data_IF_819331237481
#
_entry.id   IF_819331237481
#
_cell.length_a   1.000
_cell.length_b   1.000
_cell.length_c   1.000
_cell.angle_alpha   90.00
_cell.angle_beta   90.00
_cell.angle_gamma   90.00
#
_symmetry.space_group_name_H-M   'P 1'
#
loop_
_entity.id
_entity.type
_entity.pdbx_description
1 polymer ?
#
# COMPACT_ATOMS: atom_id res chain seq x y z
N UNK A 1 5.80 -43.82 -78.96
CA UNK A 1 5.05 -43.20 -78.36
C UNK A 1 5.74 -42.42 -77.09
N UNK A 2 5.45 -41.24 -76.93
CA UNK A 2 6.90 -40.49 -75.71
C UNK A 2 5.98 -40.40 -74.66
N UNK A 3 6.09 -41.12 -73.70
CA UNK A 3 5.51 -40.78 -72.21
C UNK A 3 6.11 -39.48 -71.26
N UNK A 4 5.46 -38.46 -71.33
CA UNK A 4 5.69 -37.73 -70.76
C UNK A 4 5.62 -37.64 -69.01
N UNK A 5 6.51 -38.25 -68.11
CA UNK A 5 6.30 -37.84 -66.79
C UNK A 5 6.64 -36.66 -66.08
N UNK A 6 5.41 -36.55 -65.43
CA UNK A 6 4.82 -35.27 -64.99
C UNK A 6 5.68 -34.80 -62.63
N UNK A 7 6.61 -34.47 -62.94
CA UNK A 7 6.98 -34.37 -61.59
C UNK A 7 6.24 -33.41 -60.80
N UNK A 8 5.70 -33.19 -59.78
CA UNK A 8 4.34 -32.10 -59.62
C UNK A 8 5.66 -32.27 -58.33
N UNK A 9 6.26 -30.97 -57.90
CA UNK A 9 7.14 -30.59 -56.78
C UNK A 9 6.22 -29.98 -55.92
N UNK A 10 5.79 -30.43 -54.73
CA UNK A 10 5.55 -30.40 -53.78
C UNK A 10 6.17 -29.13 -52.71
N UNK A 11 5.75 -27.96 -52.77
CA UNK A 11 6.66 -26.60 -52.04
C UNK A 11 5.58 -26.86 -50.52
N UNK A 12 6.42 -27.31 -50.10
CA UNK A 12 6.30 -27.24 -48.18
C UNK A 12 7.05 -26.04 -48.17
N UNK A 13 5.83 -24.92 -47.72
CA UNK A 13 6.12 -24.09 -46.53
C UNK A 13 5.96 -24.20 -45.54
N UNK A 14 7.44 -23.58 -45.09
CA UNK A 14 7.57 -23.94 -43.95
C UNK A 14 7.11 -22.59 -42.92
N UNK A 15 6.25 -22.27 -42.26
CA UNK A 15 5.99 -20.95 -41.90
C UNK A 15 6.95 -20.92 -40.46
N UNK A 16 7.77 -20.66 -40.42
CA UNK A 16 9.07 -20.03 -39.43
C UNK A 16 7.84 -19.32 -38.85
N UNK A 17 7.18 -19.56 -37.38
CA UNK A 17 6.87 -18.54 -36.12
C UNK A 17 8.16 -18.37 -35.68
N UNK A 18 8.59 -17.21 -36.52
CA UNK A 18 9.58 -15.93 -35.58
C UNK A 18 8.54 -15.92 -34.42
N UNK A 19 9.39 -15.96 -33.21
CA UNK A 19 9.45 -15.38 -32.29
C UNK A 19 10.25 -14.51 -32.02
N UNK A 20 9.65 -13.19 -31.87
CA UNK A 20 9.80 -12.02 -31.48
C UNK A 20 10.20 -12.09 -29.87
N UNK A 21 11.82 -12.33 -30.16
CA UNK A 21 12.46 -12.79 -28.92
C UNK A 21 12.80 -10.90 -28.63
N UNK A 22 11.78 -10.24 -27.92
CA UNK A 22 11.86 -9.04 -27.45
C UNK A 22 12.85 -8.82 -26.64
N UNK A 23 14.27 -8.27 -27.71
CA UNK A 23 15.10 -8.00 -27.59
C UNK A 23 15.21 -6.87 -26.23
N UNK A 24 15.07 -7.10 -24.51
CA UNK A 24 15.55 -6.21 -24.07
C UNK A 24 16.63 -5.25 -24.53
N UNK A 25 15.52 -4.32 -24.84
CA UNK A 25 16.60 -3.06 -25.03
C UNK A 25 17.19 -2.89 -23.36
N UNK A 26 18.93 -2.51 -23.30
CA UNK A 26 19.70 -2.32 -22.26
C UNK A 26 19.78 -0.88 -23.13
N UNK A 27 18.48 0.03 -22.96
CA UNK A 27 19.14 1.32 -22.75
C UNK A 27 19.65 1.57 -21.71
N UNK A 28 20.97 1.70 -21.84
CA UNK A 28 21.79 2.67 -21.16
C UNK A 28 21.00 3.97 -20.48
N UNK A 29 20.20 4.03 -19.72
CA UNK A 29 19.13 5.14 -19.37
C UNK A 29 20.56 5.69 -18.68
N UNK A 30 20.94 6.97 -19.19
CA UNK A 30 21.54 8.33 -18.97
C UNK A 30 20.81 8.48 -17.58
N UNK A 31 21.11 8.03 -16.42
CA UNK A 31 20.62 8.70 -15.04
C UNK A 31 20.15 10.43 -14.60
N UNK A 32 19.22 10.44 -14.87
CA UNK A 32 18.87 12.24 -14.00
C UNK A 32 18.09 11.97 -12.80
N UNK A 33 18.59 12.27 -12.70
CA UNK A 33 18.38 12.36 -10.71
C UNK A 33 17.22 12.98 -10.60
N UNK A 34 16.98 14.42 -11.44
CA UNK A 34 16.69 15.71 -11.45
C UNK A 34 14.56 15.02 -12.09
N UNK A 35 15.14 14.18 -13.41
CA UNK A 35 14.08 13.65 -14.10
C UNK A 35 13.23 13.05 -13.14
N UNK A 36 13.74 12.23 -12.64
CA UNK A 36 13.71 10.58 -11.95
C UNK A 36 12.99 10.74 -10.74
N UNK A 37 13.07 12.01 -9.89
CA UNK A 37 12.91 12.48 -8.77
C UNK A 37 11.39 13.15 -8.90
N UNK A 38 11.62 13.66 -9.89
CA UNK A 38 9.85 14.72 -10.51
C UNK A 38 8.90 14.11 -10.39
N UNK A 39 9.79 12.73 -11.74
CA UNK A 39 8.45 11.81 -12.74
C UNK A 39 8.17 10.78 -11.35
N UNK A 40 8.66 10.60 -10.50
CA UNK A 40 8.71 9.75 -9.05
C UNK A 40 7.18 9.99 -8.20
N UNK A 41 7.46 11.40 -7.94
CA UNK A 41 6.50 12.57 -6.78
C UNK A 41 5.61 12.71 -7.63
N UNK A 42 5.39 12.90 -8.87
CA UNK A 42 4.30 13.04 -9.72
C UNK A 42 3.45 12.16 -9.58
N UNK A 43 4.03 10.65 -9.98
CA UNK A 43 3.50 9.41 -9.90
C UNK A 43 2.45 9.36 -8.57
N UNK A 44 3.99 9.40 -7.46
CA UNK A 44 3.55 9.02 -5.93
C UNK A 44 1.71 10.15 -6.04
N UNK A 45 1.88 11.08 -6.19
CA UNK A 45 0.75 11.80 -5.72
C UNK A 45 -0.75 11.69 -6.94
N UNK A 46 0.04 11.37 -8.05
CA UNK A 46 -0.90 11.03 -8.93
C UNK A 46 -2.37 9.42 -8.47
N UNK A 47 -1.82 9.03 -7.45
CA UNK A 47 -2.15 7.32 -7.04
C UNK A 47 -2.81 8.10 -5.38
N UNK A 48 -2.51 9.20 -4.93
CA UNK A 48 -3.34 9.82 -3.79
C UNK A 48 -4.72 10.24 -4.48
N UNK A 49 -4.82 10.51 -5.40
CA UNK A 49 -5.92 11.24 -5.86
C UNK A 49 -5.84 12.84 -5.92
N UNK A 50 -4.89 13.47 -5.22
CA UNK A 50 -4.48 14.39 -4.91
C UNK A 50 -3.47 15.11 -6.44
N UNK A 51 -4.05 17.07 -6.62
CA UNK A 51 -3.18 17.52 -7.55
C UNK A 51 -1.48 17.59 -7.40
N UNK A 52 -0.24 17.44 -8.02
CA UNK A 52 0.52 17.62 -7.36
C UNK A 52 1.14 19.18 -6.84
N UNK A 53 1.44 19.67 -5.66
CA UNK A 53 1.52 20.73 -5.08
C UNK A 53 3.24 20.59 -4.48
N UNK A 54 3.99 19.77 -4.86
CA UNK A 54 5.16 20.11 -4.08
C UNK A 54 6.38 20.59 -4.75
N UNK A 55 7.17 20.81 -4.59
CA UNK A 55 8.14 21.25 -5.15
C UNK A 55 9.66 20.84 -5.16
N UNK A 56 10.38 20.09 -6.10
CA UNK A 56 10.97 18.62 -5.86
C UNK A 56 12.75 19.60 -6.67
N UNK A 57 13.06 19.23 -4.98
CA UNK A 57 14.57 20.25 -5.69
C UNK A 57 16.10 19.44 -5.24
N UNK A 58 16.79 19.60 -6.25
CA UNK A 58 18.22 18.97 -5.75
C UNK A 58 18.71 20.10 -4.65
N UNK A 59 19.46 19.15 -3.73
CA UNK A 59 20.63 20.10 -2.73
C UNK A 59 21.84 19.14 -2.59
N UNK A 60 22.73 19.50 -2.70
CA UNK A 60 24.15 18.95 -2.66
C UNK A 60 24.44 18.73 -1.20
N UNK A 61 23.87 19.43 -0.16
CA UNK A 61 24.21 19.74 1.12
C UNK A 61 23.42 18.90 1.85
N UNK A 62 22.90 18.17 1.73
CA UNK A 62 21.88 16.95 2.96
C UNK A 62 22.28 16.09 2.52
N UNK A 63 22.34 15.07 3.33
CA UNK A 63 22.75 13.53 3.06
C UNK A 63 21.73 13.00 2.45
N UNK A 64 20.30 13.09 2.30
CA UNK A 64 19.67 11.94 1.93
C UNK A 64 18.73 13.18 1.06
N UNK A 65 17.15 13.08 1.56
CA UNK A 65 16.17 13.51 0.89
C UNK A 65 15.51 13.96 2.55
N UNK A 66 14.55 15.48 2.47
CA UNK A 66 13.72 16.14 3.33
C UNK A 66 12.78 16.55 3.09
N UNK A 67 11.43 16.48 3.31
CA UNK A 67 10.37 17.21 3.31
C UNK A 67 10.40 18.37 4.36
N UNK A 68 9.74 19.76 3.86
CA UNK A 68 9.77 21.23 4.46
C UNK A 68 9.10 22.16 3.68
N UNK A 69 8.59 22.71 4.82
CA UNK A 69 7.70 24.17 4.23
C UNK A 69 8.32 25.28 3.97
N UNK A 70 8.39 26.06 3.07
CA UNK A 70 9.41 27.24 3.34
C UNK A 70 7.85 28.53 2.26
N UNK A 71 7.77 29.42 2.61
CA UNK A 71 7.03 30.51 1.96
C UNK A 71 5.49 29.83 2.15
N UNK A 72 5.03 29.25 2.90
CA UNK A 72 3.49 28.49 2.69
C UNK A 72 3.33 26.98 1.32
N UNK A 73 4.59 26.76 0.79
CA UNK A 73 5.08 26.14 -0.11
C UNK A 73 5.86 24.71 0.37
N UNK A 74 5.31 23.17 -0.19
CA UNK A 74 5.93 21.97 0.20
C UNK A 74 7.15 21.80 -0.86
N UNK A 75 8.32 22.00 -0.58
CA UNK A 75 9.58 21.25 -0.83
C UNK A 75 9.97 19.91 -0.43
N UNK A 76 10.26 19.28 -1.22
CA UNK A 76 10.86 17.68 -1.50
C UNK A 76 12.53 18.18 -1.93
N UNK A 77 13.41 18.47 -1.10
CA UNK A 77 14.98 18.36 -1.57
C UNK A 77 15.85 16.93 -1.34
N UNK A 78 16.29 16.47 -2.33
CA UNK A 78 17.35 15.16 -2.32
C UNK A 78 18.01 15.64 -2.67
N UNK A 79 19.45 14.74 -2.26
CA UNK A 79 21.01 14.79 -2.29
C UNK A 79 21.12 13.74 -3.87
N UNK A 80 21.18 13.95 -5.43
CA UNK A 80 21.08 13.64 -6.16
C UNK A 80 22.15 12.15 -5.95
N UNK A 81 23.34 12.40 -5.57
CA UNK A 81 24.67 11.32 -5.23
C UNK A 81 24.15 10.44 -4.51
N UNK A 82 23.70 10.61 -3.37
CA UNK A 82 22.60 9.71 -2.72
C UNK A 82 21.80 8.95 -2.81
N UNK A 83 20.51 9.16 -4.06
CA UNK A 83 20.01 8.76 -4.88
C UNK A 83 20.50 7.67 -6.09
N UNK A 84 21.37 8.30 -6.96
CA UNK A 84 22.22 7.60 -7.49
C UNK A 84 23.03 6.21 -6.81
N UNK A 85 23.77 6.36 -5.76
CA UNK A 85 24.40 5.44 -4.67
C UNK A 85 23.27 4.45 -4.47
N UNK A 86 22.11 4.92 -4.22
CA UNK A 86 21.49 3.95 -3.76
C UNK A 86 20.51 3.07 -4.78
N UNK A 87 20.59 3.54 -5.84
CA UNK A 87 19.81 3.01 -7.00
C UNK A 87 20.85 2.30 -7.55
N UNK A 88 22.23 2.52 -7.67
CA UNK A 88 23.40 1.48 -8.21
C UNK A 88 23.45 0.44 -6.92
N UNK A 89 23.09 0.61 -6.05
CA UNK A 89 23.35 -0.71 -4.49
C UNK A 89 22.32 -1.51 -4.77
N UNK A 90 21.42 -0.48 -5.02
CA UNK A 90 19.84 -2.14 -4.74
C UNK A 90 19.59 -2.16 -6.48
N UNK A 91 20.14 -2.10 -7.43
CA UNK A 91 19.97 -2.67 -8.56
C UNK A 91 18.09 -2.05 -9.46
N UNK A 92 18.07 -0.72 -8.33
CA UNK A 92 16.58 -0.75 -8.41
C UNK A 92 16.17 0.54 -8.54
N UNK A 93 15.11 1.29 -9.24
CA UNK A 93 14.77 2.67 -8.99
C UNK A 93 13.97 2.69 -7.99
N UNK A 94 13.15 1.60 -7.70
CA UNK A 94 12.22 1.16 -6.44
C UNK A 94 12.81 2.21 -4.85
N UNK A 95 14.12 2.04 -4.79
CA UNK A 95 14.79 2.45 -3.52
C UNK A 95 14.77 4.16 -3.41
N UNK A 96 14.94 4.51 -4.69
CA UNK A 96 14.77 6.06 -4.72
C UNK A 96 13.42 6.46 -4.50
N UNK A 97 12.12 5.63 -5.06
CA UNK A 97 10.87 6.04 -5.25
C UNK A 97 10.26 5.84 -3.93
N UNK A 98 10.73 4.97 -3.22
CA UNK A 98 10.78 4.57 -1.70
C UNK A 98 10.85 5.96 -0.73
N UNK A 99 11.91 6.57 -1.03
CA UNK A 99 12.70 7.48 0.12
C UNK A 99 11.55 8.43 -0.30
N UNK A 100 11.26 8.99 -1.39
CA UNK A 100 10.64 10.19 -1.81
C UNK A 100 9.11 9.90 -1.27
N UNK A 101 8.78 8.51 -1.64
CA UNK A 101 7.62 8.64 -1.01
C UNK A 101 7.47 8.46 0.57
N UNK A 102 8.69 8.18 1.07
CA UNK A 102 8.56 8.93 2.51
C UNK A 102 8.41 9.88 2.93
N UNK A 103 9.03 10.70 2.19
CA UNK A 103 9.04 12.56 2.52
C UNK A 103 7.68 13.15 1.79
N UNK A 104 7.15 12.68 1.01
CA UNK A 104 5.57 13.12 0.84
C UNK A 104 4.84 12.26 1.83
N UNK A 105 4.88 11.32 2.82
CA UNK A 105 4.43 10.43 3.50
C UNK A 105 4.17 11.67 4.83
N UNK A 106 5.69 12.56 5.25
CA UNK A 106 6.03 13.93 5.94
C UNK A 106 4.47 14.60 5.84
N UNK A 107 5.02 14.88 4.44
CA UNK A 107 3.51 16.23 3.92
C UNK A 107 2.46 15.65 4.68
N UNK A 108 1.97 14.66 3.72
CA UNK A 108 0.38 14.25 3.67
C UNK A 108 0.22 14.31 5.17
N UNK A 109 0.56 13.71 6.35
CA UNK A 109 0.43 13.53 7.73
C UNK A 109 0.87 14.53 8.53
N UNK A 110 0.95 15.82 7.87
CA UNK A 110 1.25 17.48 8.36
C UNK A 110 2.36 17.12 9.29
N UNK A 111 3.21 16.22 9.75
CA UNK A 111 4.61 16.39 10.25
C UNK A 111 5.19 17.46 9.95
N UNK A 112 5.28 18.26 8.87
CA UNK A 112 6.00 19.71 8.28
C UNK A 112 5.55 20.97 8.54
N UNK A 113 4.52 20.74 9.49
CA UNK A 113 3.09 21.67 9.84
C UNK A 113 3.39 22.06 11.21
N UNK A 114 3.28 20.70 11.28
CA UNK A 114 3.82 20.08 13.29
C UNK A 114 4.87 20.55 13.67
N UNK A 115 5.77 20.55 12.96
CA UNK A 115 7.17 20.44 13.06
C UNK A 115 7.63 19.64 14.24
N UNK A 116 7.16 18.76 14.73
CA UNK A 116 7.76 17.96 15.61
C UNK A 116 8.18 16.42 14.65
N UNK A 117 9.99 16.21 15.04
CA UNK A 117 10.05 15.08 14.77
C UNK A 117 9.54 13.61 16.10
N UNK A 118 9.07 12.65 15.41
CA UNK A 118 8.91 11.54 16.80
C UNK A 118 9.36 10.26 16.24
N UNK A 119 9.33 9.05 16.88
CA UNK A 119 9.39 7.98 16.01
C UNK A 119 8.34 7.26 16.01
N UNK A 120 7.57 7.59 15.94
CA UNK A 120 5.94 7.83 15.25
C UNK A 120 5.63 8.22 13.90
N UNK A 121 6.32 9.57 13.80
CA UNK A 121 5.38 10.36 12.40
C UNK A 121 6.71 9.55 11.76
N UNK A 122 8.17 8.77 11.79
CA UNK A 122 8.50 8.13 10.84
C UNK A 122 7.88 6.78 10.57
N UNK A 123 7.42 6.23 11.19
CA UNK A 123 6.69 4.98 11.39
C UNK A 123 5.09 5.15 10.10
N UNK A 124 4.66 6.49 10.38
CA UNK A 124 3.50 6.83 9.60
C UNK A 124 3.79 6.62 7.93
N UNK A 125 5.12 7.61 7.74
CA UNK A 125 5.96 7.69 6.46
C UNK A 125 5.88 6.56 6.12
N UNK A 126 6.57 6.05 6.86
CA UNK A 126 7.70 4.54 6.26
C UNK A 126 6.29 3.71 5.68
N UNK A 127 4.93 3.75 6.53
CA UNK A 127 3.86 3.40 6.22
C UNK A 127 3.18 3.58 4.67
N UNK A 128 3.21 4.75 4.93
CA UNK A 128 2.42 5.52 3.80
C UNK A 128 3.36 5.06 2.20
N UNK A 129 5.04 5.38 2.44
CA UNK A 129 5.37 4.77 1.36
C UNK A 129 5.54 3.37 1.09
N UNK A 130 5.27 2.05 2.12
CA UNK A 130 4.80 0.75 1.59
C UNK A 130 3.21 1.07 0.79
N UNK A 131 2.48 1.46 1.21
CA UNK A 131 1.14 1.46 0.67
C UNK A 131 1.30 2.14 -0.82
N UNK A 132 1.90 2.87 -1.05
CA UNK A 132 2.00 3.56 -2.27
C UNK A 132 2.94 3.31 -3.21
N UNK A 133 4.28 2.72 -3.12
CA UNK A 133 4.95 1.68 -4.03
C UNK A 133 3.92 0.52 -4.28
N UNK A 134 3.24 -0.16 -3.52
CA UNK A 134 2.30 -1.45 -4.12
C UNK A 134 1.43 -1.07 -5.23
N UNK A 135 0.91 0.35 -5.13
CA UNK A 135 0.25 1.25 -6.29
C UNK A 135 0.69 1.24 -6.87
N UNK A 136 2.12 1.31 -7.08
CA UNK A 136 2.60 1.77 -8.49
C UNK A 136 3.45 0.41 -8.96
N UNK A 137 2.91 -0.53 -8.37
CA UNK A 137 3.73 -2.32 -8.75
C UNK A 137 4.80 -2.53 -8.13
N UNK A 138 5.38 -2.06 -6.77
CA UNK A 138 6.48 -2.37 -6.70
C UNK A 138 6.57 -4.03 -5.74
N UNK A 139 7.70 -4.78 -5.75
CA UNK A 139 7.42 -5.94 -4.96
C UNK A 139 7.47 -5.48 -3.58
N UNK A 140 6.99 -6.23 -2.32
CA UNK A 140 7.98 -6.22 -1.29
C UNK A 140 9.03 -5.74 -1.07
N UNK A 141 10.08 -6.51 -1.76
CA UNK A 141 11.28 -6.69 -1.73
C UNK A 141 11.65 -5.40 -2.26
N UNK A 142 11.38 -5.12 -3.06
CA UNK A 142 11.24 -3.36 -4.24
C UNK A 142 11.06 -2.44 -3.06
N UNK A 143 9.94 -2.61 -2.60
CA UNK A 143 9.74 -0.93 -1.27
C UNK A 143 10.37 -0.97 -0.06
N UNK A 144 10.59 -2.43 0.25
CA UNK A 144 11.64 -2.02 1.67
C UNK A 144 13.13 -2.09 1.01
N UNK A 145 14.20 -1.65 -0.15
CA UNK A 145 15.44 -1.87 -0.82
C UNK A 145 15.81 -0.56 -0.02
N UNK A 146 15.53 0.22 -0.30
CA UNK A 146 16.20 1.74 0.46
C UNK A 146 16.48 1.31 1.76
N UNK A 147 15.77 1.22 2.91
CA UNK A 147 16.10 1.14 4.28
C UNK A 147 17.08 -0.36 4.49
N UNK A 148 16.63 -1.72 3.96
CA UNK A 148 17.33 -2.59 3.97
C UNK A 148 18.56 -2.40 3.53
N UNK A 149 18.92 -1.36 2.67
CA UNK A 149 20.30 -1.26 2.61
C UNK A 149 20.88 -0.14 3.34
N UNK A 150 20.50 0.89 3.94
CA UNK A 150 21.24 2.05 4.09
C UNK A 150 20.60 1.95 5.80
N UNK A 151 19.56 1.63 6.05
CA UNK A 151 19.01 1.64 7.48
C UNK A 151 19.92 1.69 8.58
N UNK A 152 19.75 2.63 9.57
CA UNK A 152 20.36 1.94 11.13
C UNK A 152 20.06 0.83 12.11
N UNK A 153 20.64 -0.31 12.51
CA UNK A 153 20.43 -1.31 13.23
C UNK A 153 19.52 -0.26 14.59
N UNK A 154 19.97 0.37 14.70
CA UNK A 154 20.13 0.87 16.08
C UNK A 154 19.25 2.16 16.12
N UNK A 155 17.95 2.07 17.45
CA UNK A 155 17.19 3.15 17.81
C UNK A 155 18.25 4.77 18.15
N UNK A 156 17.51 5.43 17.78
CA UNK A 156 17.38 7.08 18.14
C UNK A 156 16.56 7.63 18.38
N UNK A 157 16.83 8.68 19.09
CA UNK A 157 15.25 9.81 19.73
C UNK A 157 14.53 9.94 18.65
N UNK A 158 14.86 10.34 17.25
CA UNK A 158 14.54 10.66 16.19
C UNK A 158 13.95 9.51 15.18
N UNK A 159 14.83 8.18 15.25
CA UNK A 159 14.29 7.36 14.02
C UNK A 159 14.30 5.87 14.83
N UNK A 160 13.28 5.63 14.69
CA UNK A 160 12.68 3.82 15.41
C UNK A 160 13.93 2.72 14.36
N UNK A 161 14.37 1.92 15.55
CA UNK A 161 14.42 0.36 14.79
C UNK A 161 14.38 0.15 13.42
N UNK A 162 15.69 -0.06 12.84
CA UNK A 162 15.43 -0.50 11.22
C UNK A 162 14.19 -1.81 11.18
N UNK A 163 14.06 -2.37 11.94
CA UNK A 163 13.33 -3.57 11.96
C UNK A 163 12.03 -3.10 11.95
N UNK A 164 11.47 -2.05 12.75
CA UNK A 164 10.48 -1.15 12.76
C UNK A 164 10.08 -0.64 11.81
N UNK A 165 10.87 -0.02 11.66
CA UNK A 165 10.71 0.42 10.12
C UNK A 165 10.18 -0.32 9.17
N UNK A 166 11.17 -1.07 8.78
CA UNK A 166 10.65 -2.32 7.36
C UNK A 166 9.47 -2.62 7.87
N UNK A 167 8.78 -3.16 9.09
CA UNK A 167 7.88 -3.79 9.12
C UNK A 167 6.61 -2.83 8.76
N UNK A 168 6.81 -1.58 9.18
CA UNK A 168 5.75 -0.32 8.78
C UNK A 168 5.63 -0.18 7.25
N UNK A 169 6.43 -0.27 6.29
CA UNK A 169 6.78 -0.56 5.47
C UNK A 169 5.81 -1.79 4.59
N UNK A 170 5.97 -2.45 5.16
CA UNK A 170 5.16 -3.67 5.04
C UNK A 170 3.82 -3.88 5.56
N UNK A 171 3.70 -3.04 6.35
CA UNK A 171 2.27 -3.05 6.76
C UNK A 171 1.41 -2.30 5.75
N UNK A 172 2.16 -1.22 5.46
CA UNK A 172 1.04 -0.34 4.40
C UNK A 172 1.46 -1.13 2.96
N UNK A 173 2.44 -1.84 2.59
CA UNK A 173 2.41 -2.55 1.42
C UNK A 173 1.44 -3.35 0.98
N UNK A 174 1.02 -4.36 1.99
CA UNK A 174 0.07 -5.48 2.48
C UNK A 174 -1.14 -4.60 2.37
N UNK A 175 -1.06 -3.87 3.16
CA UNK A 175 -2.53 -2.97 3.49
C UNK A 175 -3.21 -2.39 1.69
N UNK A 176 -2.23 -2.38 1.28
CA UNK A 176 -2.57 -1.50 -0.62
C UNK A 176 -2.89 -2.83 -1.31
N UNK A 177 -2.46 -3.87 -1.18
CA UNK A 177 -2.29 -5.13 -1.45
C UNK A 177 -3.78 -5.84 -1.37
N UNK A 178 -4.06 -5.68 0.05
CA UNK A 178 -5.57 -5.80 0.67
C UNK A 178 -6.60 -5.96 0.03
N UNK A 179 -6.50 -4.13 -0.30
CA UNK A 179 -7.78 -2.93 -0.39
C UNK A 179 -7.72 -3.10 -2.11
N UNK A 180 -6.72 -3.62 -2.84
CA UNK A 180 -6.57 -4.28 -4.30
C UNK A 180 -7.36 -5.24 -4.54
N UNK A 181 -7.30 -6.68 -3.90
CA UNK A 181 -7.88 -7.76 -4.03
C UNK A 181 -9.37 -7.67 -3.23
N UNK A 182 -9.73 -6.75 -2.63
CA UNK A 182 -11.26 -6.44 -2.17
C UNK A 182 -11.71 -5.68 -3.64
N UNK A 183 -11.18 -4.57 -3.84
CA UNK A 183 -11.90 -3.73 -5.44
C UNK A 183 -11.89 -4.73 -6.30
N UNK A 184 -11.28 -5.94 -6.17
CA UNK A 184 -10.92 -6.88 -7.93
C UNK A 184 -12.65 -8.20 -7.42
N UNK A 185 -12.53 -8.30 -6.37
CA UNK A 185 -13.89 -8.73 -5.80
C UNK A 185 -14.93 -8.55 -5.77
N UNK A 186 -15.18 -6.99 -5.27
CA UNK A 186 -16.19 -6.18 -5.55
C UNK A 186 -16.67 -6.18 -6.88
N UNK A 187 -15.72 -5.22 -7.87
CA UNK A 187 -16.36 -5.38 -9.32
C UNK A 187 -16.41 -7.10 -10.24
N UNK A 188 -16.03 -8.07 -9.70
CA UNK A 188 -16.51 -9.48 -9.52
C UNK A 188 -18.23 -9.79 -9.53
N UNK A 189 -18.76 -9.28 -8.53
CA UNK A 189 -20.14 -9.42 -7.75
C UNK A 189 -20.95 -8.11 -7.47
N UNK A 190 -21.88 -7.54 -8.51
CA UNK A 190 -22.92 -7.03 -8.08
C UNK A 190 -23.75 -7.83 -6.81
N UNK A 191 -23.33 -7.66 -5.90
CA UNK A 191 -24.76 -8.34 -5.08
C UNK A 191 -26.01 -8.14 -5.15
N UNK A 192 -26.81 -8.82 -5.53
CA UNK A 192 -28.42 -9.62 -6.00
C UNK A 192 -28.50 -9.24 -4.48
N UNK A 193 -29.67 -8.80 -4.16
CA UNK A 193 -30.98 -8.55 -2.88
C UNK A 193 -30.09 -10.16 -2.03
N UNK A 194 -29.88 -11.13 -2.56
CA UNK A 194 -30.12 -12.60 -1.99
C UNK A 194 -28.41 -12.76 -1.55
N UNK A 195 -28.05 -11.74 -1.28
CA UNK A 195 -26.47 -12.01 -0.28
C UNK A 195 -26.35 -11.70 0.84
N UNK A 196 -27.82 -11.22 1.31
CA UNK A 196 -27.44 -10.96 2.78
C UNK A 196 -27.57 -12.50 3.85
N UNK A 197 -28.00 -13.90 2.88
CA UNK A 197 -28.06 -14.75 3.77
C UNK A 197 -26.70 -14.93 4.17
N UNK A 198 -25.45 -14.55 3.73
CA UNK A 198 -23.66 -14.82 3.87
C UNK A 198 -23.49 -14.30 4.72
N UNK A 199 -24.01 -13.31 5.64
CA UNK A 199 -23.65 -13.03 6.86
C UNK A 199 -23.94 -13.29 8.41
N UNK A 200 -22.95 -13.40 9.11
CA UNK A 200 -22.59 -14.55 10.32
C UNK A 200 -22.90 -13.12 11.06
N UNK A 201 -22.53 -12.06 11.40
CA UNK A 201 -22.87 -11.22 12.57
C UNK A 201 -23.48 -9.65 12.02
N UNK A 202 -23.98 -9.16 12.24
CA UNK A 202 -24.47 -7.85 12.49
C UNK A 202 -23.93 -6.53 13.66
N UNK A 203 -23.36 -5.99 13.45
CA UNK A 203 -22.29 -4.87 14.14
C UNK A 203 -23.24 -3.56 13.88
N UNK A 204 -23.53 -3.10 15.21
CA UNK A 204 -23.98 -1.38 15.02
C UNK A 204 -22.70 -0.69 16.09
N UNK A 205 -22.68 0.37 16.26
CA UNK A 205 -21.94 1.51 16.99
C UNK A 205 -22.55 2.61 17.75
N UNK A 206 -21.79 3.00 18.68
CA UNK A 206 -22.64 4.38 19.37
C UNK A 206 -22.40 5.42 18.50
N UNK A 207 -23.54 6.17 18.40
CA UNK A 207 -23.84 7.23 17.99
C UNK A 207 -23.38 7.38 16.30
N UNK A 208 -22.85 6.06 15.89
CA UNK A 208 -23.04 5.92 14.53
C UNK A 208 -24.48 4.93 13.89
N UNK A 209 -25.03 5.66 12.87
CA UNK A 209 -26.66 5.32 12.13
C UNK A 209 -26.10 3.97 11.39
N UNK A 210 -25.03 3.80 11.08
CA UNK A 210 -24.71 2.75 10.33
C UNK A 210 -24.66 1.25 10.35
N UNK A 211 -24.64 0.33 9.63
CA UNK A 211 -25.00 -1.20 10.37
C UNK A 211 -23.68 -1.58 9.45
N UNK A 212 -22.78 -2.68 10.18
CA UNK A 212 -21.80 -3.48 9.83
C UNK A 212 -21.98 -4.30 9.58
N UNK A 213 -21.21 -5.79 9.09
CA UNK A 213 -21.46 -7.00 8.72
C UNK A 213 -20.17 -7.61 9.02
N UNK A 214 -20.16 -9.14 9.22
CA UNK A 214 -19.15 -9.54 8.89
C UNK A 214 -19.68 -10.70 8.26
N UNK A 215 -18.86 -11.26 6.98
CA UNK A 215 -19.40 -12.30 6.31
C UNK A 215 -18.94 -13.53 6.60
N UNK A 216 -19.14 -15.24 6.02
CA UNK A 216 -18.47 -16.25 6.32
C UNK A 216 -16.91 -16.14 5.62
N UNK A 217 -16.23 -14.93 5.42
CA UNK A 217 -15.12 -15.23 5.01
C UNK A 217 -14.16 -14.31 5.86
N UNK A 218 -15.39 -13.99 6.99
CA UNK A 218 -14.26 -12.88 7.92
C UNK A 218 -14.01 -11.71 7.77
N UNK A 219 -14.61 -11.22 6.79
CA UNK A 219 -14.44 -9.77 6.11
C UNK A 219 -15.67 -8.89 6.84
N UNK A 220 -15.06 -7.94 8.00
CA UNK A 220 -15.71 -6.48 8.48
C UNK A 220 -16.05 -5.69 7.89
N UNK A 221 -17.79 -5.45 7.27
CA UNK A 221 -17.81 -4.75 5.76
C UNK A 221 -19.18 -3.86 6.46
N UNK A 222 -18.70 -2.71 5.72
CA UNK A 222 -19.71 -1.50 5.95
C UNK A 222 -20.41 -1.23 4.16
N UNK A 223 -21.63 -0.68 4.14
CA UNK A 223 -22.03 -0.23 3.05
C UNK A 223 -22.41 1.33 2.80
N UNK A 224 -21.83 1.66 2.09
CA UNK A 224 -21.86 3.45 1.93
C UNK A 224 -22.71 3.82 1.89
N UNK A 225 -23.10 4.92 1.01
CA UNK A 225 -24.51 5.62 0.83
C UNK A 225 -24.75 5.56 -0.69
N UNK A 226 -24.36 4.51 -1.50
CA UNK A 226 -24.81 4.26 -2.63
C UNK A 226 -24.84 2.66 -2.58
N UNK A 227 -24.88 2.03 -2.04
CA UNK A 227 -25.42 0.40 -1.01
C UNK A 227 -23.87 -0.21 -1.38
N UNK A 228 -22.88 0.68 -1.79
CA UNK A 228 -21.55 -0.15 -1.92
C UNK A 228 -20.80 -1.28 -0.59
N UNK A 229 -20.26 -2.20 -0.81
CA UNK A 229 -19.78 -2.83 0.45
C UNK A 229 -18.10 -2.40 0.04
N UNK A 230 -17.95 -1.98 1.70
CA UNK A 230 -16.62 -1.81 1.95
C UNK A 230 -16.10 -2.21 2.94
N UNK A 231 -14.79 -3.16 2.75
CA UNK A 231 -14.65 -3.99 3.94
C UNK A 231 -13.38 -3.29 5.07
N UNK A 232 -14.03 -3.00 5.85
CA UNK A 232 -12.89 -2.56 6.99
C UNK A 232 -12.13 -3.14 7.89
N UNK A 233 -12.13 -4.33 8.00
CA UNK A 233 -11.02 -5.34 8.58
C UNK A 233 -11.61 -6.46 8.19
N UNK A 234 -10.46 -7.31 9.01
CA UNK A 234 -10.33 -9.00 8.69
C UNK A 234 -10.88 -9.63 10.36
N UNK A 235 -11.98 -9.82 10.70
CA UNK A 235 -12.34 -10.78 12.20
C UNK A 235 -10.91 -11.61 12.28
N UNK A 236 -10.37 -11.89 13.10
CA UNK A 236 -9.57 -12.86 13.95
C UNK A 236 -9.98 -13.68 14.85
N UNK A 237 -9.67 -15.11 15.28
CA UNK A 237 -9.61 -15.21 16.54
C UNK A 237 -9.06 -14.19 17.03
N UNK A 238 -9.47 -14.39 18.49
CA UNK A 238 -8.35 -13.74 19.72
C UNK A 238 -7.70 -14.84 20.67
N UNK A 239 -6.07 -14.16 20.69
CA UNK A 239 -5.48 -15.27 21.94
C UNK A 239 -5.46 -14.91 23.28
N UNK A 240 -6.62 -13.48 23.44
CA UNK A 240 -7.33 -13.16 24.49
C UNK A 240 -8.46 -14.02 25.22
N UNK A 241 -8.51 -14.56 26.35
CA UNK A 241 -9.52 -15.39 26.90
C UNK A 241 -11.10 -13.84 27.01
N UNK A 242 -10.29 -12.92 27.05
CA UNK A 242 -11.00 -11.10 27.30
C UNK A 242 -12.26 -11.68 26.00
N UNK A 243 -12.23 -11.68 24.71
CA UNK A 243 -12.22 -11.38 23.50
C UNK A 243 -12.82 -12.70 22.52
N UNK A 244 -13.57 -13.12 21.90
CA UNK A 244 -14.33 -13.83 21.80
C UNK A 244 -13.74 -14.07 19.69
N UNK A 245 -13.54 -12.70 19.26
CA UNK A 245 -13.37 -12.25 18.33
C UNK A 245 -12.18 -10.93 18.28
N UNK A 246 -11.37 -10.52 17.20
CA UNK A 246 -10.63 -9.51 16.88
C UNK A 246 -10.62 -8.88 15.81
N UNK A 247 -10.58 -7.73 15.21
CA UNK A 247 -10.76 -7.01 14.24
C UNK A 247 -9.84 -5.81 14.37
N UNK A 248 -8.78 -5.15 13.22
CA UNK A 248 -8.61 -3.87 13.53
C UNK A 248 -8.63 -3.13 12.44
N UNK A 249 -9.14 -1.70 12.46
CA UNK A 249 -9.96 -0.48 11.70
C UNK A 249 -8.97 0.34 11.70
N UNK A 250 -7.89 1.29 10.88
CA UNK A 250 -7.66 2.20 11.11
C UNK A 250 -5.96 2.13 12.28
N UNK A 251 -5.90 2.67 13.17
CA UNK A 251 -4.78 2.56 14.27
C UNK A 251 -5.62 1.90 15.28
N UNK A 252 -6.75 1.54 15.02
CA UNK A 252 -7.54 1.17 16.29
C UNK A 252 -7.72 -0.70 16.43
N UNK A 253 -7.84 -1.13 17.27
CA UNK A 253 -8.32 -2.39 17.85
C UNK A 253 -9.09 -2.26 18.09
N UNK A 254 -10.18 -3.55 17.72
CA UNK A 254 -11.60 -3.66 18.32
C UNK A 254 -11.67 -5.36 18.57
N UNK A 255 -12.09 -5.55 20.25
CA UNK A 255 -12.40 -6.86 20.36
C UNK A 255 -13.92 -6.77 20.67
N UNK A 256 -14.43 -8.24 20.34
CA UNK A 256 -15.86 -8.53 20.63
C UNK A 256 -15.44 -9.78 21.55
N UNK A 257 -16.75 -9.47 22.69
CA UNK A 257 -16.27 -10.40 23.88
C UNK A 257 -17.46 -11.08 23.77
N UNK A 258 -17.42 -12.13 25.20
CA UNK A 258 -18.57 -13.51 24.20
C UNK A 258 -20.32 -13.30 24.64
N UNK A 259 -20.35 -11.68 25.31
CA UNK A 259 -21.61 -10.94 25.18
C UNK A 259 -21.96 -10.32 24.03
N UNK A 260 -21.54 -10.47 22.86
CA UNK A 260 -21.26 -9.38 21.70
C UNK A 260 -21.32 -7.53 22.13
N UNK A 261 -20.11 -7.51 23.11
CA UNK A 261 -19.97 -6.34 23.22
C UNK A 261 -18.77 -6.24 23.02
N UNK A 262 -18.47 -4.85 21.43
CA UNK A 262 -17.70 -4.64 21.06
C UNK A 262 -16.91 -3.17 21.62
N UNK A 263 -15.71 -3.82 21.76
CA UNK A 263 -14.52 -3.19 22.72
C UNK A 263 -13.69 -2.49 21.77
N UNK A 264 -13.24 -0.82 21.84
CA UNK A 264 -12.20 -0.62 21.44
C UNK A 264 -11.03 0.00 22.40
N UNK A 265 -9.91 -0.40 21.65
CA UNK A 265 -8.53 0.01 22.47
C UNK A 265 -8.05 0.98 21.66
N UNK A 266 -7.67 2.03 22.21
CA UNK A 266 -6.72 2.97 21.94
C UNK A 266 -5.04 2.74 21.93
N UNK A 267 -4.37 3.43 21.02
CA UNK A 267 -2.70 3.37 21.35
C UNK A 267 -2.36 3.70 22.22
N UNK A 268 -2.91 4.25 23.37
CA UNK A 268 -3.25 4.56 24.91
C UNK A 268 -3.60 4.13 25.67
N UNK A 269 -3.72 2.77 25.46
CA UNK A 269 -4.40 1.74 26.91
C UNK A 269 -5.75 2.02 26.95
N UNK A 270 -6.58 3.06 26.43
CA UNK A 270 -7.80 3.55 26.86
C UNK A 270 -8.96 2.28 26.20
N UNK A 271 -9.56 1.35 27.26
CA UNK A 271 -10.49 0.66 26.73
C UNK A 271 -11.97 1.21 26.74
N UNK A 272 -12.70 0.71 25.90
CA UNK A 272 -14.11 1.61 25.58
C UNK A 272 -15.23 0.38 25.16
N UNK A 273 -16.66 0.39 25.68
CA UNK A 273 -17.54 -0.40 24.95
C UNK A 273 -18.13 1.23 23.90
N UNK A 274 -18.16 0.25 22.89
CA UNK A 274 -18.49 0.97 21.52
C UNK A 274 -19.51 1.15 20.58
N UNK A 275 -19.76 -0.76 20.89
CA UNK A 275 -20.93 -1.25 20.16
C UNK A 275 -21.51 -2.49 20.28
N UNK A 276 -22.08 -3.24 19.89
CA UNK A 276 -22.71 -3.88 19.83
C UNK A 276 -22.36 -5.23 18.66
N UNK A 277 -21.75 -6.65 18.64
CA UNK A 277 -22.34 -7.81 17.40
C UNK A 277 -22.90 -8.39 17.80
N UNK A 278 -24.21 -8.40 16.86
CA UNK A 278 -25.46 -9.93 17.05
C UNK A 278 -24.99 -11.20 16.16
N UNK A 279 -24.88 -12.14 16.29
CA UNK A 279 -24.57 -13.71 15.65
C UNK A 279 -26.43 -13.30 14.71
N UNK A 280 -26.19 -13.12 13.43
CA UNK A 280 -27.27 -13.55 12.34
C UNK A 280 -27.59 -15.11 12.57
N UNK A 281 -29.03 -15.30 13.21
CA UNK A 281 -29.86 -16.73 12.65
C UNK A 281 -30.13 -16.81 11.38
N UNK A 282 -29.88 -17.60 10.77
CA UNK A 282 -30.37 -17.64 9.22
C UNK A 282 -31.46 -18.72 9.41
N UNK A 283 -32.60 -18.35 9.21
CA UNK A 283 -33.69 -19.47 9.27
C UNK A 283 -33.81 -19.80 8.18
#
# INVERSE_FOLDING_TARGET
MKYILSISFLLIVFSETIYAQDSLSTETYAFEPDKIAKEAVSKIVQYTGLTPNFIVVPDKNINTAIAYLKNNKRYIAYNPKFIEKLNDKTHTNWAAVSVLAHEIGHHLSGHTIAKTQSPGNELLADKFSGFILFQMGATLQNAKSALSTIGHEMDTTKHPPKTARLFAIQDGWEEAKRLKNINAYAVAKNPTKDSLTQFVYQCTFKGDNNIYFVDEKDNVIWYDNYGKPIIIGLKKESNNNKYNWVYNYLDNFYGVDHKGKIWKETTYGSVFIVGEAQLIKNK
#
